data_IF_832199371288
#
_entry.id   IF_832199371288
#
_cell.length_a   1.000
_cell.length_b   1.000
_cell.length_c   1.000
_cell.angle_alpha   90.00
_cell.angle_beta   90.00
_cell.angle_gamma   90.00
#
_symmetry.space_group_name_H-M   'P 1'
#
loop_
_entity.id
_entity.type
_entity.pdbx_description
1 polymer ?
#
# COMPACT_ATOMS: atom_id res chain seq x y z
N UNK A 1 25.90 31.30 3.42
CA UNK A 1 24.60 29.96 4.14
C UNK A 1 24.07 28.97 2.84
N UNK A 2 24.32 27.71 3.42
CA UNK A 2 23.88 26.79 1.99
C UNK A 2 22.25 26.80 2.66
N UNK A 3 21.52 26.31 1.56
CA UNK A 3 20.25 26.07 1.49
C UNK A 3 20.23 24.77 2.31
N UNK A 4 19.37 24.68 3.36
CA UNK A 4 19.03 23.47 4.16
C UNK A 4 18.26 22.65 2.99
N UNK A 5 18.78 21.53 3.55
CA UNK A 5 18.89 20.46 2.84
C UNK A 5 17.60 19.96 2.68
N UNK A 6 16.94 19.58 1.49
CA UNK A 6 15.49 18.95 1.02
C UNK A 6 15.19 17.81 1.78
N UNK A 7 14.72 18.14 3.02
CA UNK A 7 13.69 17.13 3.62
C UNK A 7 12.62 16.88 2.23
N UNK A 8 12.98 16.29 1.13
CA UNK A 8 12.37 15.39 0.59
C UNK A 8 11.00 14.65 1.30
N UNK A 9 10.03 15.07 1.91
CA UNK A 9 9.08 14.18 3.02
C UNK A 9 8.60 13.53 1.84
N UNK A 10 9.01 12.24 2.40
CA UNK A 10 9.07 10.74 1.45
C UNK A 10 7.30 10.52 2.11
N UNK A 11 6.35 11.57 1.88
CA UNK A 11 5.47 11.04 2.23
C UNK A 11 4.84 9.78 0.70
N UNK A 12 4.69 8.62 1.42
CA UNK A 12 4.32 7.35 0.37
C UNK A 12 3.39 7.76 -0.85
N UNK A 13 3.72 7.31 -1.87
CA UNK A 13 2.79 8.22 -3.03
C UNK A 13 1.18 7.59 -2.39
N UNK A 14 0.04 8.25 -2.79
CA UNK A 14 -1.33 7.90 -2.36
C UNK A 14 -1.23 7.12 -3.35
N UNK A 15 -1.43 5.54 -3.21
CA UNK A 15 -2.16 4.65 -4.38
C UNK A 15 -3.34 4.50 -3.86
N UNK A 16 -4.46 4.88 -3.33
CA UNK A 16 -5.93 5.03 -3.61
C UNK A 16 -6.24 4.80 -4.77
N UNK A 17 -7.12 3.95 -5.92
CA UNK A 17 -7.38 3.61 -6.73
C UNK A 17 -6.59 3.71 -7.85
N UNK A 18 -5.99 2.67 -7.35
CA UNK A 18 -4.54 1.83 -8.10
C UNK A 18 -4.94 0.92 -8.09
N UNK A 19 -5.54 0.36 -9.72
CA UNK A 19 -6.00 -1.35 -9.85
C UNK A 19 -4.33 -1.81 -9.73
N UNK A 20 -4.75 -3.52 -8.83
CA UNK A 20 -3.97 -4.28 -8.79
C UNK A 20 -4.50 -5.24 -9.22
N UNK A 21 -3.26 -6.54 -9.13
CA UNK A 21 -3.69 -8.18 -9.28
C UNK A 21 -3.49 -8.45 -7.98
N UNK A 22 -4.75 -10.06 -7.91
CA UNK A 22 -4.42 -10.83 -7.16
C UNK A 22 -4.13 -12.06 -7.59
N UNK A 23 -2.98 -12.43 -6.92
CA UNK A 23 -2.31 -13.52 -7.26
C UNK A 23 -2.31 -14.99 -5.88
N UNK A 24 -2.38 -16.12 -6.48
CA UNK A 24 -2.47 -17.30 -4.96
C UNK A 24 -1.22 -17.34 -4.50
N UNK A 25 -1.09 -17.62 -3.52
CA UNK A 25 0.37 -17.53 -2.70
C UNK A 25 0.90 -19.26 -3.01
N UNK A 26 -0.27 -20.05 -2.90
CA UNK A 26 -0.03 -21.30 -3.43
C UNK A 26 0.78 -21.77 -4.65
N UNK A 27 -0.37 -21.48 -5.72
CA UNK A 27 0.31 -21.34 -7.23
C UNK A 27 0.71 -20.30 -7.61
N UNK A 28 1.91 -20.16 -8.12
CA UNK A 28 2.90 -19.41 -8.80
C UNK A 28 1.89 -18.49 -9.82
N UNK A 29 2.17 -17.72 -10.26
CA UNK A 29 1.63 -16.58 -11.23
C UNK A 29 0.18 -16.90 -11.34
N UNK A 30 -0.63 -17.59 -10.62
CA UNK A 30 -2.25 -17.40 -10.81
C UNK A 30 -2.85 -16.49 -10.28
N UNK A 31 -3.40 -15.92 -11.31
CA UNK A 31 -4.60 -14.77 -10.95
C UNK A 31 -5.77 -14.93 -10.60
N UNK A 32 -6.40 -14.58 -9.47
CA UNK A 32 -7.26 -15.00 -8.59
C UNK A 32 -8.29 -14.15 -8.44
N UNK A 33 -7.87 -12.50 -9.02
CA UNK A 33 -8.81 -11.97 -8.70
C UNK A 33 -8.29 -10.15 -9.56
N UNK A 34 -8.61 -9.47 -9.66
CA UNK A 34 -8.19 -8.04 -9.59
C UNK A 34 -9.23 -7.45 -8.68
N UNK A 35 -8.12 -6.03 -8.31
CA UNK A 35 -8.28 -5.07 -7.35
C UNK A 35 -8.21 -3.86 -7.45
N UNK A 36 -8.76 -2.82 -5.86
CA UNK A 36 -8.63 -1.32 -6.09
C UNK A 36 -7.80 -0.92 -5.32
N UNK A 37 -6.50 -0.46 -4.77
CA UNK A 37 -6.00 -0.24 -3.70
C UNK A 37 -7.16 0.68 -2.87
N UNK A 38 -7.53 0.51 -1.87
CA UNK A 38 -8.45 1.67 -0.44
C UNK A 38 -7.63 2.09 0.01
N UNK A 39 -6.30 2.00 0.84
CA UNK A 39 -5.43 2.20 1.47
C UNK A 39 -4.05 1.85 1.71
N UNK A 40 -3.11 2.37 1.72
CA UNK A 40 -1.85 2.02 2.32
C UNK A 40 -1.76 2.74 4.00
N UNK A 41 -2.54 3.25 4.33
CA UNK A 41 -2.04 3.81 5.65
C UNK A 41 -2.02 2.48 6.93
N UNK A 42 -0.31 2.53 7.29
CA UNK A 42 -0.38 1.40 8.38
C UNK A 42 -1.63 1.58 9.52
N UNK A 43 -1.63 2.58 10.18
CA UNK A 43 -2.50 2.56 11.35
C UNK A 43 -4.37 2.40 10.50
N UNK A 44 -4.48 2.51 9.58
CA UNK A 44 -6.27 1.97 9.18
C UNK A 44 -6.02 0.33 9.99
N UNK A 45 -7.35 0.63 10.26
CA UNK A 45 -7.85 -0.59 11.36
C UNK A 45 -9.03 -1.38 10.64
N UNK A 46 -8.78 -2.82 10.19
CA UNK A 46 -9.75 -3.74 9.61
C UNK A 46 -10.47 -4.80 10.70
N UNK A 47 -11.49 -4.71 11.39
CA UNK A 47 -12.02 -5.43 12.62
C UNK A 47 -11.02 -5.06 13.48
N UNK A 48 -10.64 -3.68 13.95
CA UNK A 48 -10.06 -3.05 15.09
C UNK A 48 -8.56 -3.42 15.14
N UNK A 49 -7.79 -3.95 14.01
CA UNK A 49 -6.64 -4.39 13.97
C UNK A 49 -5.88 -3.63 12.88
N UNK A 50 -4.46 -3.05 13.07
CA UNK A 50 -4.08 -2.08 12.33
C UNK A 50 -3.32 -2.89 11.19
N UNK A 51 -3.34 -2.98 10.12
CA UNK A 51 -2.57 -3.73 8.91
C UNK A 51 -1.26 -3.58 8.76
N UNK A 52 -0.88 -2.66 9.28
CA UNK A 52 1.01 -2.49 9.05
C UNK A 52 1.39 -1.71 8.40
N UNK A 53 3.16 -1.49 8.42
CA UNK A 53 3.64 -0.90 7.35
C UNK A 53 4.25 -1.42 6.15
N UNK A 54 3.49 -2.79 5.46
CA UNK A 54 3.96 -2.95 4.38
C UNK A 54 2.50 -4.55 4.14
N UNK A 55 1.85 -3.88 4.07
CA UNK A 55 0.22 -4.12 3.72
C UNK A 55 -0.21 -2.98 3.16
N UNK A 56 -1.54 -3.50 2.35
CA UNK A 56 -2.30 -2.74 1.74
C UNK A 56 -3.73 -3.16 1.70
N UNK A 57 -4.86 -2.57 1.43
CA UNK A 57 -5.93 -3.02 1.89
C UNK A 57 -6.75 -2.59 0.57
N UNK A 58 -7.06 -3.57 -0.21
CA UNK A 58 -7.38 -3.90 -1.46
C UNK A 58 -8.98 -4.23 -1.52
#
# INVERSE_FOLDING_TARGET
MPPSSQQQQNNPPNLRGNKCKIFDWLSPNKLVGEGEVETNDPMHLVDDIPIGGSAYLV
#
